data_IF_937233339835
#
_entry.id   IF_937233339835
#
_cell.length_a   1.000
_cell.length_b   1.000
_cell.length_c   1.000
_cell.angle_alpha   90.00
_cell.angle_beta   90.00
_cell.angle_gamma   90.00
#
_symmetry.space_group_name_H-M   'P 1'
#
loop_
_entity.id
_entity.type
_entity.pdbx_description
1 polymer ?
#
# COMPACT_ATOMS: atom_id res chain seq x y z
N UNK A 1 -0.58 14.43 15.98
CA UNK A 1 0.27 13.34 17.23
C UNK A 1 1.36 13.12 16.26
N UNK A 2 2.73 13.37 16.50
CA UNK A 2 3.62 13.25 15.19
C UNK A 2 4.08 11.51 15.84
N UNK A 3 3.82 10.46 14.73
CA UNK A 3 4.44 9.34 15.03
C UNK A 3 5.96 9.53 14.90
N UNK A 4 6.45 8.39 15.23
CA UNK A 4 8.22 8.59 15.70
C UNK A 4 9.08 7.59 15.02
N UNK A 5 8.46 7.36 14.07
CA UNK A 5 8.58 6.54 12.68
C UNK A 5 10.65 6.60 12.31
N UNK A 6 10.95 7.81 12.52
CA UNK A 6 12.54 7.89 12.15
C UNK A 6 12.81 7.34 13.50
N UNK A 7 12.28 7.66 15.27
CA UNK A 7 13.23 6.95 16.14
C UNK A 7 12.87 5.06 16.21
N UNK A 8 12.27 4.44 15.49
CA UNK A 8 11.97 3.27 14.62
C UNK A 8 13.02 2.73 14.04
N UNK A 9 13.39 3.47 12.89
CA UNK A 9 14.26 3.10 11.88
C UNK A 9 15.42 3.32 12.91
N UNK A 10 15.83 4.06 13.18
CA UNK A 10 17.02 4.69 13.99
C UNK A 10 17.23 3.29 15.00
N UNK A 11 16.40 3.03 15.87
CA UNK A 11 16.14 1.84 16.84
C UNK A 11 16.54 0.58 16.24
N UNK A 12 16.22 0.03 15.23
CA UNK A 12 16.77 -0.88 14.10
C UNK A 12 17.95 -1.09 13.92
N UNK A 13 18.23 -0.02 12.81
CA UNK A 13 19.88 -0.32 12.86
C UNK A 13 20.75 -0.36 13.76
N UNK A 14 20.04 0.73 15.04
CA UNK A 14 21.39 -0.20 16.02
C UNK A 14 21.43 -1.40 16.90
N UNK A 15 20.00 -2.22 16.18
CA UNK A 15 20.61 -3.72 16.22
C UNK A 15 21.02 -4.27 15.13
N UNK A 16 21.46 -3.41 13.94
CA UNK A 16 21.74 -4.60 12.72
C UNK A 16 20.40 -4.62 12.01
N UNK A 17 18.75 -4.52 12.32
CA UNK A 17 17.85 -4.10 11.41
C UNK A 17 17.73 -2.96 10.68
N UNK A 18 18.39 -3.34 9.21
CA UNK A 18 17.60 -2.36 8.24
C UNK A 18 16.43 -2.14 7.66
N UNK A 19 15.36 -1.40 8.44
CA UNK A 19 14.42 -0.98 7.71
C UNK A 19 13.85 -0.40 6.83
N UNK A 20 12.92 -0.41 5.67
CA UNK A 20 12.82 0.82 4.76
C UNK A 20 12.00 1.43 5.74
N UNK A 21 12.33 3.00 5.24
CA UNK A 21 11.25 4.12 5.85
C UNK A 21 10.28 4.41 4.95
N UNK A 22 10.17 3.60 4.10
CA UNK A 22 8.85 3.66 3.32
C UNK A 22 7.85 2.76 3.97
N UNK A 23 8.32 2.19 4.25
CA UNK A 23 7.76 0.49 4.67
C UNK A 23 7.24 0.74 6.15
N UNK A 24 8.64 1.46 6.93
CA UNK A 24 8.26 2.17 7.76
C UNK A 24 6.77 3.26 8.29
N UNK A 25 7.34 3.86 7.68
CA UNK A 25 5.88 5.04 7.56
C UNK A 25 4.93 4.45 7.43
N UNK A 26 4.62 3.86 6.49
CA UNK A 26 3.22 3.34 5.85
C UNK A 26 2.41 2.01 7.35
N UNK A 27 3.38 1.19 7.78
CA UNK A 27 2.80 0.26 8.82
C UNK A 27 2.71 1.04 10.17
N UNK A 28 3.27 2.48 10.53
CA UNK A 28 3.32 3.05 11.61
C UNK A 28 2.16 3.82 11.75
N UNK A 29 1.84 4.48 10.51
CA UNK A 29 0.65 5.21 9.70
C UNK A 29 -0.85 4.57 9.83
N UNK A 30 -0.70 3.33 9.15
CA UNK A 30 -1.72 2.72 9.20
C UNK A 30 -2.16 1.78 10.23
N UNK A 31 -1.24 1.36 11.06
CA UNK A 31 -1.39 0.67 12.35
C UNK A 31 -2.39 1.89 13.31
N UNK A 32 -1.75 3.29 13.36
CA UNK A 32 -2.27 4.08 14.09
C UNK A 32 -3.73 4.90 13.56
N UNK A 33 -4.05 4.84 11.94
CA UNK A 33 -5.12 4.96 11.37
C UNK A 33 -6.51 3.21 11.36
N UNK A 34 -5.75 2.21 11.93
CA UNK A 34 -6.79 1.31 12.19
C UNK A 34 -6.84 0.75 13.91
N UNK A 35 -6.52 2.16 14.80
CA UNK A 35 -6.97 1.80 15.65
C UNK A 35 -6.19 1.57 17.04
N UNK A 36 -4.89 1.38 16.51
CA UNK A 36 -3.88 1.22 17.60
C UNK A 36 -3.61 2.21 18.84
N UNK A 37 -3.41 1.60 20.07
CA UNK A 37 -2.99 2.67 20.90
C UNK A 37 -1.65 3.00 20.73
N UNK A 38 -1.41 4.51 20.17
CA UNK A 38 -0.05 5.25 20.18
C UNK A 38 0.25 5.48 21.74
N UNK A 39 1.53 5.19 21.98
CA UNK A 39 2.09 5.84 22.92
C UNK A 39 3.77 6.25 22.27
N UNK A 40 4.36 7.35 23.07
CA UNK A 40 5.56 7.70 22.37
C UNK A 40 5.55 8.15 21.24
N UNK A 41 4.47 7.73 20.48
CA UNK A 41 4.58 8.21 19.19
C UNK A 41 4.63 6.64 18.17
N UNK A 42 4.57 6.22 19.11
CA UNK A 42 4.55 4.76 18.23
C UNK A 42 3.31 3.61 18.57
N UNK A 43 2.57 3.22 17.53
CA UNK A 43 1.21 2.60 18.15
C UNK A 43 1.78 0.89 18.16
N UNK A 44 0.95 0.42 19.74
CA UNK A 44 1.03 -0.85 19.86
C UNK A 44 0.32 -2.05 18.88
N UNK A 45 1.00 -2.94 17.94
CA UNK A 45 0.80 -3.56 17.53
C UNK A 45 -0.19 -4.60 18.01
N UNK A 46 -1.25 -5.52 17.49
CA UNK A 46 -2.57 -6.89 18.22
C UNK A 46 -1.93 -7.17 16.91
N UNK A 47 -2.11 -8.78 16.76
CA UNK A 47 -2.54 -9.67 16.29
C UNK A 47 -3.44 -9.48 14.74
N UNK A 48 -4.29 -8.67 15.73
CA UNK A 48 -6.03 -8.72 14.52
C UNK A 48 -5.28 -7.21 13.81
N UNK A 49 -4.67 -6.36 14.73
CA UNK A 49 -4.33 -5.33 13.58
C UNK A 49 -3.43 -5.30 12.63
N UNK A 50 -2.58 -6.59 12.73
CA UNK A 50 -1.30 -6.63 11.68
C UNK A 50 -2.28 -7.50 10.95
N UNK A 51 -3.25 -8.35 11.01
CA UNK A 51 -3.52 -9.09 10.16
C UNK A 51 -4.46 -7.73 9.30
N UNK A 52 -5.29 -6.55 9.96
CA UNK A 52 -5.91 -5.81 9.13
C UNK A 52 -4.88 -5.00 8.43
N UNK A 53 -3.62 -5.08 9.25
CA UNK A 53 -2.89 -3.77 7.94
C UNK A 53 -2.37 -4.69 6.48
N UNK A 54 -1.97 -5.74 7.27
CA UNK A 54 -1.17 -6.28 6.08
C UNK A 54 -1.92 -6.98 5.28
N UNK A 55 -3.11 -7.19 5.25
CA UNK A 55 -4.15 -8.05 4.26
C UNK A 55 -4.92 -7.36 3.68
N UNK A 56 -5.54 -6.36 4.58
CA UNK A 56 -6.84 -5.55 4.19
C UNK A 56 -5.96 -3.44 3.80
N UNK A 57 -5.36 -2.75 5.00
CA UNK A 57 -5.35 -1.52 4.35
C UNK A 57 -3.58 -1.59 3.76
N UNK A 58 -2.16 -2.60 3.91
CA UNK A 58 -1.35 -2.30 2.96
C UNK A 58 -1.33 -2.17 1.67
N UNK A 59 -2.62 -3.15 1.20
CA UNK A 59 -2.71 -3.72 -0.40
C UNK A 59 -3.21 -2.41 -1.04
N UNK A 60 -3.76 -1.54 -0.24
CA UNK A 60 -5.05 -0.63 -0.71
C UNK A 60 -3.74 0.95 -0.93
N UNK A 61 -2.87 0.95 -0.19
CA UNK A 61 -2.23 2.21 0.24
C UNK A 61 -0.59 2.54 -0.34
N UNK A 62 -0.04 1.03 -0.53
CA UNK A 62 1.58 0.83 -0.65
C UNK A 62 1.23 0.28 -1.64
N UNK A 63 2.84 0.80 -2.94
CA UNK A 63 2.92 0.52 -4.15
C UNK A 63 3.80 -0.71 -3.62
N UNK A 64 3.76 -1.32 -4.76
CA UNK A 64 4.64 -3.01 -4.68
C UNK A 64 5.73 -2.80 -4.29
N UNK A 65 6.37 -1.49 -4.80
CA UNK A 65 7.75 -1.66 -4.38
C UNK A 65 7.98 -1.02 -3.59
N UNK A 66 7.53 -0.61 -3.12
CA UNK A 66 7.78 -0.17 -0.95
C UNK A 66 7.67 -1.23 -0.39
N UNK A 67 6.84 -2.14 -0.80
CA UNK A 67 6.63 -3.56 0.07
C UNK A 67 7.63 -4.41 -0.99
N UNK A 68 9.21 -4.07 -0.85
CA UNK A 68 9.98 -5.34 -0.73
C UNK A 68 10.00 -6.60 0.12
N UNK A 69 10.36 -7.30 -1.05
CA UNK A 69 10.10 -8.80 -0.19
C UNK A 69 9.81 -9.18 1.41
N UNK A 70 9.22 -8.76 2.18
CA UNK A 70 8.58 -8.59 3.86
C UNK A 70 9.06 -7.47 4.44
N UNK A 71 9.44 -6.19 3.71
CA UNK A 71 9.57 -4.57 4.75
C UNK A 71 8.39 -4.74 5.42
N UNK A 72 7.73 -4.76 4.70
CA UNK A 72 6.30 -4.30 6.26
C UNK A 72 6.38 -5.36 7.24
N UNK A 73 6.60 -6.61 6.95
CA UNK A 73 6.52 -7.76 8.32
C UNK A 73 7.94 -7.46 8.72
N UNK A 74 8.82 -7.11 8.37
CA UNK A 74 10.30 -6.62 9.01
C UNK A 74 10.29 -5.42 9.92
N UNK A 75 9.28 -4.53 9.39
CA UNK A 75 8.66 -3.26 10.60
C UNK A 75 7.91 -4.09 11.59
N UNK A 76 7.11 -4.64 11.36
CA UNK A 76 5.91 -5.33 12.27
C UNK A 76 7.10 -5.96 13.42
N UNK A 77 8.03 -6.51 13.11
CA UNK A 77 8.88 -7.44 14.06
C UNK A 77 9.54 -6.37 14.95
N UNK A 78 10.56 -5.57 14.35
CA UNK A 78 11.36 -4.55 15.23
C UNK A 78 10.28 -3.88 16.33
N UNK A 79 8.91 -3.21 15.80
CA UNK A 79 8.01 -2.59 16.49
C UNK A 79 7.42 -3.52 17.51
N UNK A 80 7.98 -4.71 17.50
CA UNK A 80 7.08 -5.85 18.94
C UNK A 80 8.20 -6.15 19.55
N UNK A 81 9.57 -6.37 18.54
CA UNK A 81 10.67 -6.11 19.86
C UNK A 81 10.64 -4.70 20.89
N UNK A 82 10.71 -3.54 19.79
CA UNK A 82 11.11 -2.68 20.71
C UNK A 82 9.71 -2.46 21.76
N UNK A 83 8.54 -2.84 20.95
CA UNK A 83 7.81 -2.80 22.44
C UNK A 83 7.49 -3.57 23.76
N UNK A 84 8.16 -4.83 23.51
CA UNK A 84 8.55 -5.72 24.30
C UNK A 84 9.94 -4.83 25.12
N UNK A 85 10.53 -4.23 24.63
CA UNK A 85 12.38 -3.47 25.54
C UNK A 85 11.61 -2.59 26.50
N UNK A 86 10.83 -2.04 25.76
CA UNK A 86 9.89 -0.72 26.37
C UNK A 86 8.75 -1.36 27.32
N UNK A 87 8.76 -2.51 27.73
CA UNK A 87 8.02 -3.07 29.15
C UNK A 87 6.69 -3.34 28.53
N UNK A 88 6.17 -2.55 27.56
CA UNK A 88 4.74 -2.49 27.16
C UNK A 88 4.14 -3.95 26.58
N UNK A 89 5.42 -5.11 26.28
CA UNK A 89 4.30 -6.45 25.78
C UNK A 89 5.39 -7.63 26.72
N UNK A 90 4.37 -8.26 27.03
CA UNK A 90 4.74 -9.49 27.45
C UNK A 90 5.28 -10.55 27.08
N UNK A 91 5.94 -11.90 27.16
CA UNK A 91 6.65 -12.42 26.28
C UNK A 91 5.83 -13.27 25.65
N UNK A 92 4.27 -14.16 26.65
CA UNK A 92 4.02 -14.67 25.28
C UNK A 92 2.93 -13.70 24.66
N UNK A 93 2.58 -12.54 24.71
CA UNK A 93 1.98 -11.35 23.72
C UNK A 93 3.13 -11.32 22.59
N UNK A 94 4.00 -11.12 23.31
CA UNK A 94 4.88 -10.81 21.94
C UNK A 94 5.35 -11.95 21.32
N UNK A 95 5.72 -13.73 21.22
CA UNK A 95 5.38 -14.35 20.42
C UNK A 95 4.64 -14.72 20.23
N UNK A 96 3.04 -14.29 20.19
CA UNK A 96 1.83 -14.60 19.62
C UNK A 96 1.72 -13.48 18.70
N UNK A 97 1.88 -12.29 18.81
CA UNK A 97 2.27 -11.31 17.85
C UNK A 97 3.28 -11.35 16.38
N UNK A 98 4.55 -11.89 17.03
CA UNK A 98 5.22 -12.53 15.58
C UNK A 98 4.63 -13.52 14.90
N UNK A 99 4.26 -14.13 15.77
CA UNK A 99 3.46 -15.46 14.89
C UNK A 99 2.16 -15.19 14.05
N UNK A 100 1.86 -13.93 14.50
CA UNK A 100 0.82 -13.57 13.40
C UNK A 100 1.21 -12.81 12.58
N UNK A 101 2.32 -12.24 12.54
CA UNK A 101 3.11 -11.61 11.45
C UNK A 101 3.44 -12.93 10.50
N UNK A 102 4.00 -13.55 10.87
CA UNK A 102 4.70 -15.12 10.03
C UNK A 102 3.35 -15.84 9.41
N UNK A 103 2.43 -16.07 10.15
CA UNK A 103 0.99 -16.50 9.58
C UNK A 103 0.21 -15.38 8.57
N UNK A 104 0.40 -13.99 8.68
CA UNK A 104 0.29 -13.27 7.47
C UNK A 104 1.28 -13.57 5.93
N UNK A 105 2.18 -13.77 6.28
CA UNK A 105 3.36 -13.51 5.35
C UNK A 105 2.73 -14.08 4.13
N UNK A 106 2.38 -15.07 3.78
CA UNK A 106 2.49 -16.01 2.66
C UNK A 106 1.26 -15.24 1.60
N UNK A 107 0.37 -14.95 2.82
CA UNK A 107 -0.95 -14.38 1.85
C UNK A 107 -0.77 -12.76 1.95
N UNK A 108 -0.19 -12.24 2.43
CA UNK A 108 0.44 -10.86 1.70
C UNK A 108 1.81 -10.97 0.95
N UNK A 109 1.91 -11.30 0.54
CA UNK A 109 2.98 -11.54 -0.31
C UNK A 109 2.04 -11.53 -1.64
N UNK A 110 1.29 -12.48 -1.50
CA UNK A 110 0.04 -12.97 -2.83
C UNK A 110 -0.85 -11.68 -3.20
N UNK A 111 -1.73 -11.19 -1.94
CA UNK A 111 -1.93 -9.61 -2.05
C UNK A 111 -1.30 -8.81 -3.11
N UNK A 112 0.08 -8.27 -2.40
CA UNK A 112 1.01 -7.51 -2.96
C UNK A 112 1.15 -7.79 -4.57
N UNK A 113 1.61 -9.16 -4.64
CA UNK A 113 1.84 -9.28 -6.13
C UNK A 113 0.92 -9.43 -7.33
N UNK A 114 -0.51 -10.22 -6.80
CA UNK A 114 -1.71 -10.59 -7.68
C UNK A 114 -2.24 -9.28 -8.34
N UNK A 115 -1.88 -9.29 -9.81
CA UNK A 115 -2.51 -8.40 -10.31
C UNK A 115 -3.99 -8.12 -10.55
N UNK A 116 -4.81 -9.28 -10.10
CA UNK A 116 -6.23 -8.99 -9.65
C UNK A 116 -6.58 -7.79 -8.24
N UNK A 117 -5.19 -7.28 -7.29
CA UNK A 117 -5.96 -6.91 -6.40
C UNK A 117 -4.96 -5.51 -6.76
N UNK A 118 -5.01 -5.21 -7.82
CA UNK A 118 -4.53 -3.84 -8.50
C UNK A 118 -5.35 -2.61 -7.95
N UNK A 119 -4.81 -1.60 -7.12
CA UNK A 119 -5.39 -0.59 -6.55
C UNK A 119 -5.11 0.46 -7.84
N UNK A 120 -6.09 1.75 -7.27
CA UNK A 120 -5.37 2.92 -8.05
C UNK A 120 -4.08 3.78 -7.77
N UNK A 121 -3.44 3.68 -6.29
CA UNK A 121 -2.41 4.06 -5.67
C UNK A 121 -1.16 2.85 -6.78
N UNK A 122 -1.44 1.59 -7.23
CA UNK A 122 -0.49 0.81 -6.99
C UNK A 122 -0.30 0.94 -9.23
N UNK A 123 -1.15 1.35 -9.76
CA UNK A 123 -1.30 1.79 -10.91
C UNK A 123 -0.43 3.46 -11.65
N UNK A 124 -0.71 3.83 -10.09
CA UNK A 124 -0.07 5.43 -10.78
C UNK A 124 1.71 5.20 -10.37
N UNK A 125 1.83 4.61 -8.95
CA UNK A 125 3.06 4.61 -8.78
C UNK A 125 4.01 3.25 -10.23
N UNK A 126 3.56 2.64 -10.78
CA UNK A 126 4.24 1.57 -11.67
C UNK A 126 4.10 2.58 -13.02
N UNK A 127 2.90 3.38 -13.25
CA UNK A 127 2.94 3.64 -14.47
C UNK A 127 3.77 5.17 -14.23
N UNK A 128 4.41 5.84 -13.60
CA UNK A 128 5.13 7.22 -12.94
C UNK A 128 6.43 6.21 -13.25
N UNK A 129 6.71 5.33 -12.43
CA UNK A 129 8.28 4.65 -12.83
C UNK A 129 8.46 4.53 -14.20
N UNK A 130 7.35 3.82 -14.96
CA UNK A 130 7.60 2.96 -16.58
C UNK A 130 8.57 4.55 -17.15
N UNK A 131 7.49 5.71 -16.58
CA UNK A 131 7.80 7.05 -17.01
C UNK A 131 9.70 7.43 -16.40
N UNK A 132 9.95 6.79 -15.66
CA UNK A 132 11.35 7.08 -15.08
C UNK A 132 11.05 8.26 -14.40
N UNK A 133 9.79 8.61 -13.73
CA UNK A 133 9.73 9.50 -12.44
C UNK A 133 9.89 9.24 -11.15
N UNK A 134 10.78 9.62 -10.71
CA UNK A 134 11.56 9.44 -9.17
C UNK A 134 9.69 9.72 -8.52
N UNK A 135 9.00 8.51 -8.08
CA UNK A 135 8.15 8.72 -6.92
C UNK A 135 8.40 8.64 -5.49
N UNK A 136 10.02 8.92 -5.05
CA UNK A 136 9.95 9.38 -3.67
C UNK A 136 9.91 11.13 -3.73
N UNK A 137 10.23 11.62 -5.13
CA UNK A 137 10.08 13.19 -4.93
C UNK A 137 8.69 13.51 -5.53
N UNK A 138 8.20 14.51 -4.40
CA UNK A 138 6.88 14.71 -4.45
C UNK A 138 6.89 15.83 -5.56
N UNK A 139 7.79 16.59 -6.05
CA UNK A 139 7.65 18.00 -7.05
C UNK A 139 7.93 16.81 -8.68
N UNK A 140 8.58 15.49 -8.22
CA UNK A 140 8.47 15.10 -10.02
C UNK A 140 7.34 14.42 -10.01
N UNK A 141 6.52 13.93 -9.09
CA UNK A 141 5.84 13.02 -8.81
C UNK A 141 4.47 13.93 -9.57
N UNK A 142 4.27 15.20 -8.89
CA UNK A 142 2.90 16.38 -9.03
C UNK A 142 3.87 16.67 -10.70
N UNK A 143 4.88 17.00 -11.24
CA UNK A 143 5.05 17.15 -12.48
C UNK A 143 4.72 16.31 -13.48
N UNK A 144 5.03 15.16 -12.88
CA UNK A 144 4.76 14.07 -14.04
C UNK A 144 3.26 13.70 -13.70
N UNK A 145 2.38 13.73 -13.23
CA UNK A 145 0.93 13.61 -13.04
C UNK A 145 0.10 14.83 -13.84
N UNK A 146 0.79 15.67 -13.91
CA UNK A 146 0.83 16.91 -14.71
C UNK A 146 0.57 16.43 -16.37
N UNK A 147 1.91 16.49 -15.96
CA UNK A 147 2.49 15.82 -17.62
C UNK A 147 1.81 15.21 -18.32
N UNK A 148 0.82 13.92 -17.51
CA UNK A 148 -0.01 12.97 -17.84
C UNK A 148 -1.53 13.53 -18.29
N UNK A 149 -1.99 14.54 -17.45
CA UNK A 149 -3.03 15.23 -17.40
C UNK A 149 -2.79 15.70 -19.08
N UNK A 150 -2.11 16.59 -19.70
CA UNK A 150 -1.89 17.77 -20.52
C UNK A 150 -1.78 16.54 -21.84
N UNK A 151 -1.50 15.24 -21.91
CA UNK A 151 -1.59 14.22 -22.82
C UNK A 151 -2.68 14.06 -23.68
N UNK A 152 -2.75 14.14 -24.69
CA UNK A 152 -4.01 13.70 -25.62
C UNK A 152 -4.36 12.65 -25.44
N UNK A 153 -6.10 12.40 -25.35
CA UNK A 153 -6.68 11.09 -24.86
C UNK A 153 -6.02 10.15 -25.63
N UNK A 154 -6.00 10.13 -26.78
CA UNK A 154 -5.25 8.74 -27.93
C UNK A 154 -3.95 8.37 -27.25
N UNK A 155 -3.42 9.28 -26.64
CA UNK A 155 -1.91 8.63 -26.10
C UNK A 155 -2.22 8.33 -24.34
N UNK A 156 -2.95 9.03 -23.79
CA UNK A 156 -3.39 8.62 -22.46
C UNK A 156 -4.10 6.75 -22.72
N UNK A 157 -4.78 6.81 -23.87
CA UNK A 157 -5.29 5.45 -23.97
C UNK A 157 -4.58 4.05 -24.32
N UNK A 158 -3.18 4.69 -24.96
CA UNK A 158 -2.52 3.74 -25.46
C UNK A 158 -1.29 3.63 -24.28
N UNK A 159 -0.83 4.13 -23.27
CA UNK A 159 -0.83 4.25 -22.05
C UNK A 159 -1.36 3.24 -21.04
N UNK A 160 -2.55 3.08 -21.16
CA UNK A 160 -3.52 1.69 -20.95
C UNK A 160 -3.76 0.80 -21.52
N UNK A 161 -3.73 0.63 -23.10
CA UNK A 161 -3.35 -0.20 -24.16
C UNK A 161 -2.33 -0.96 -23.83
N UNK A 162 -2.23 -1.98 -24.35
CA UNK A 162 -0.86 -2.82 -23.82
C UNK A 162 -1.39 -4.06 -25.06
N UNK A 163 0.14 -4.28 -25.30
CA UNK A 163 0.53 -5.87 -26.30
C UNK A 163 -0.16 -6.59 -25.88
N UNK A 164 -0.66 -7.31 -26.70
CA UNK A 164 -0.99 -9.64 -26.49
C UNK A 164 0.34 -9.45 -26.20
N UNK A 165 0.92 -9.90 -25.49
CA UNK A 165 1.99 -10.97 -24.72
C UNK A 165 3.12 -11.16 -26.30
N UNK A 166 4.32 -10.29 -25.81
CA UNK A 166 5.45 -10.80 -26.81
C UNK A 166 6.22 -11.88 -25.53
N UNK A 167 6.17 -13.29 -26.01
CA UNK A 167 6.58 -14.22 -25.14
C UNK A 167 7.89 -13.60 -24.81
N UNK A 168 8.31 -13.60 -23.29
CA UNK A 168 10.39 -13.25 -22.94
C UNK A 168 10.55 -14.34 -21.76
N UNK A 169 11.40 -15.12 -22.62
CA UNK A 169 12.71 -15.40 -21.43
C UNK A 169 13.59 -14.52 -20.35
N UNK A 170 12.70 -13.63 -19.89
CA UNK A 170 13.75 -12.66 -19.21
C UNK A 170 12.77 -12.76 -17.97
N UNK A 171 13.89 -13.15 -16.90
CA UNK A 171 13.36 -13.50 -15.26
C UNK A 171 12.47 -12.06 -14.34
N UNK A 172 12.32 -11.01 -15.13
CA UNK A 172 11.47 -9.65 -14.38
C UNK A 172 10.82 -9.09 -14.97
N UNK A 173 10.74 -8.95 -16.49
CA UNK A 173 10.46 -8.02 -17.32
C UNK A 173 8.64 -8.95 -17.38
N UNK A 174 7.65 -7.62 -16.61
CA UNK A 174 6.74 -6.77 -17.23
C UNK A 174 5.40 -7.93 -17.96
N UNK A 175 5.41 -9.32 -17.34
CA UNK A 175 3.70 -10.51 -17.83
C UNK A 175 3.02 -9.85 -16.73
N UNK A 176 2.94 -8.45 -16.59
CA UNK A 176 1.54 -8.24 -16.18
C UNK A 176 0.26 -9.05 -16.40
N UNK A 177 -0.46 -9.91 -16.17
CA UNK A 177 -1.13 -10.89 -16.83
C UNK A 177 -2.83 -10.09 -17.15
N UNK A 178 -2.94 -9.68 -18.24
CA UNK A 178 -3.83 -8.32 -18.19
C UNK A 178 -5.49 -8.76 -18.45
N UNK A 179 -5.92 -9.90 -18.60
CA UNK A 179 -7.16 -10.74 -18.47
C UNK A 179 -7.79 -9.83 -16.88
N UNK A 180 -7.04 -10.31 -15.99
CA UNK A 180 -7.14 -9.62 -14.65
C UNK A 180 -7.27 -8.07 -14.45
N UNK A 181 -6.98 -7.03 -15.17
CA UNK A 181 -6.46 -5.85 -14.99
C UNK A 181 -7.37 -5.00 -16.11
N UNK A 182 -8.10 -5.43 -16.24
CA UNK A 182 -9.25 -5.12 -17.62
C UNK A 182 -10.55 -5.31 -16.40
N UNK A 183 -10.77 -6.58 -15.44
CA UNK A 183 -11.95 -7.28 -14.90
C UNK A 183 -11.18 -5.99 -13.60
N UNK A 184 -10.30 -5.84 -13.15
CA UNK A 184 -10.13 -4.30 -12.20
C UNK A 184 -10.56 -3.24 -12.38
N UNK A 185 -10.40 -2.84 -13.51
CA UNK A 185 -10.31 -1.74 -13.83
C UNK A 185 -12.22 -1.33 -14.42
N UNK A 186 -12.72 -2.36 -14.70
CA UNK A 186 -14.42 -2.60 -15.14
C UNK A 186 -15.35 -2.58 -13.36
N UNK A 187 -14.76 -3.51 -12.53
CA UNK A 187 -14.99 -3.29 -11.25
C UNK A 187 -14.74 -1.86 -10.46
N UNK A 188 -13.54 -1.07 -10.51
CA UNK A 188 -13.38 0.72 -9.75
C UNK A 188 -14.10 1.48 -10.63
N UNK A 189 -13.91 1.48 -11.86
CA UNK A 189 -15.06 2.23 -13.37
C UNK A 189 -16.77 2.21 -12.22
N UNK A 190 -17.07 0.75 -12.06
CA UNK A 190 -18.41 0.52 -12.08
C UNK A 190 -18.44 0.88 -9.96
N UNK A 191 -17.60 0.73 -8.98
CA UNK A 191 -17.52 1.75 -8.09
C UNK A 191 -17.91 3.08 -7.97
N UNK A 192 -17.10 3.59 -8.99
CA UNK A 192 -16.67 4.95 -9.11
C UNK A 192 -18.41 5.24 -9.77
N UNK A 193 -18.43 4.72 -10.52
CA UNK A 193 -20.01 5.19 -11.25
C UNK A 193 -21.15 4.72 -10.34
N UNK A 194 -20.99 4.11 -9.76
CA UNK A 194 -22.15 3.78 -8.43
C UNK A 194 -21.85 4.53 -7.20
N UNK A 195 -21.01 5.53 -7.14
CA UNK A 195 -20.41 6.55 -6.18
C UNK A 195 -21.49 7.81 -6.49
N UNK A 196 -20.87 8.04 -8.27
CA UNK A 196 -21.38 9.36 -8.21
C UNK A 196 -22.75 9.05 -8.66
N UNK A 197 -23.03 8.46 -9.12
CA UNK A 197 -24.77 8.16 -9.72
C UNK A 197 -25.31 8.35 -7.98
N UNK A 198 -24.94 7.70 -6.85
CA UNK A 198 -25.28 8.01 -5.93
C UNK A 198 -25.34 9.13 -4.98
N UNK A 199 -24.62 9.87 -5.24
CA UNK A 199 -24.20 11.34 -5.25
C UNK A 199 -25.44 12.13 -6.20
N UNK A 200 -26.00 12.01 -7.17
CA UNK A 200 -26.41 12.64 -8.34
C UNK A 200 -28.06 12.64 -7.76
N UNK A 201 -28.43 11.32 -7.52
CA UNK A 201 -30.05 10.79 -7.17
C UNK A 201 -30.11 11.59 -5.72
N UNK A 202 -28.77 11.51 -4.71
CA UNK A 202 -29.39 12.43 -3.47
C UNK A 202 -29.52 14.13 -3.88
N UNK A 203 -28.14 14.94 -4.24
CA UNK A 203 -28.82 15.64 -4.97
C UNK A 203 -29.88 16.00 -5.90
N UNK A 204 -30.44 15.04 -6.51
CA UNK A 204 -31.88 15.05 -6.89
C UNK A 204 -33.17 15.21 -6.79
N UNK A 205 -32.81 14.11 -5.47
CA UNK A 205 -34.21 13.92 -4.23
C UNK A 205 -34.13 15.40 -3.46
N UNK A 206 -32.59 15.59 -3.39
CA UNK A 206 -32.86 17.15 -2.38
C UNK A 206 -33.65 18.01 -3.20
N UNK A 207 -33.75 18.23 -4.55
CA UNK A 207 -33.92 19.19 -5.40
C UNK A 207 -35.69 19.14 -5.80
N UNK A 208 -36.37 17.95 -5.54
CA UNK A 208 -37.22 18.09 -5.73
C UNK A 208 -38.92 18.03 -4.41
N UNK A 209 -37.78 18.19 -3.20
CA UNK A 209 -38.41 18.88 -1.86
C UNK A 209 -38.58 20.31 -1.67
N UNK A 210 -38.31 21.39 -3.04
CA UNK A 210 -38.27 22.75 -2.84
C UNK A 210 -39.72 22.49 -4.18
#
# INVERSE_FOLDING_TARGET
>A
MSLAVGSLVAWGAERGEALDPVAADAVVHLLALSGAKVRDGLPEATPDLVRVVLLEALPQFLPVSACAEGAALEVLRVLADRTRVDGRLNAKRHTRLREAVDACAGEHQRLMTDPRELTSARFWDGLLRARGVDVRNADAVEAGLEELSRLPYAERAALLCLPEAAGSGAPFAQTWALGPYRRGLAVQRQTMAAALLGQQLTLALMRSDE
#
